data_IF_630887102116
#
_entry.id   IF_630887102116
#
_cell.length_a   1.000
_cell.length_b   1.000
_cell.length_c   1.000
_cell.angle_alpha   90.00
_cell.angle_beta   90.00
_cell.angle_gamma   90.00
#
_symmetry.space_group_name_H-M   'P 1'
#
loop_
_entity.id
_entity.type
_entity.pdbx_description
1 polymer ?
#
# COMPACT_ATOMS: atom_id res chain seq x y z
N UNK A 1 1.34 -3.37 6.51
CA UNK A 1 1.80 -3.14 7.86
C UNK A 1 1.05 -2.06 8.68
N UNK A 2 0.89 -2.00 9.83
CA UNK A 2 0.25 -0.97 10.54
C UNK A 2 1.00 0.32 10.58
N UNK A 3 0.17 1.49 10.18
CA UNK A 3 0.89 2.41 10.50
C UNK A 3 0.49 3.60 10.88
N UNK A 4 0.41 4.64 11.71
CA UNK A 4 0.05 6.16 12.01
C UNK A 4 0.40 7.11 10.85
N UNK A 5 -0.46 7.45 10.29
CA UNK A 5 -0.73 8.13 9.43
C UNK A 5 -1.36 9.53 9.74
N UNK A 6 -0.85 11.13 9.17
CA UNK A 6 -1.00 12.23 9.12
C UNK A 6 -2.18 12.81 8.11
N UNK A 7 -3.48 13.08 8.36
CA UNK A 7 -3.92 13.89 7.46
C UNK A 7 -4.33 15.15 7.58
N UNK A 8 -4.85 15.68 6.19
CA UNK A 8 -4.86 17.14 6.15
C UNK A 8 -4.90 17.56 6.89
N UNK A 9 -6.13 17.28 8.57
CA UNK A 9 -6.12 18.21 8.87
C UNK A 9 -5.48 18.44 10.51
N UNK A 10 -4.00 17.77 9.88
CA UNK A 10 -2.89 17.42 10.91
C UNK A 10 -3.44 16.81 11.85
N UNK A 11 -4.35 15.60 12.15
CA UNK A 11 -4.83 14.79 12.69
C UNK A 11 -4.36 13.63 12.41
N UNK A 12 -3.75 12.65 13.42
CA UNK A 12 -3.03 11.50 13.10
C UNK A 12 -4.17 10.08 13.10
N UNK A 13 -3.98 9.51 12.51
CA UNK A 13 -5.02 8.66 12.59
C UNK A 13 -3.97 6.91 12.27
N UNK A 14 -4.69 5.93 12.86
CA UNK A 14 -4.35 4.45 12.50
C UNK A 14 -4.39 4.51 11.18
N UNK A 15 -3.66 3.45 10.43
CA UNK A 15 -4.45 2.59 9.27
C UNK A 15 -3.13 2.06 8.81
N UNK A 16 -3.34 1.37 7.37
CA UNK A 16 -2.41 0.53 6.78
C UNK A 16 -1.77 0.70 5.63
N UNK A 17 -0.24 0.74 5.44
CA UNK A 17 0.27 0.39 4.36
C UNK A 17 0.54 -1.09 3.67
N UNK A 18 -0.50 -0.65 2.40
CA UNK A 18 -0.08 -2.29 1.57
C UNK A 18 0.56 -1.87 0.89
N UNK A 19 1.82 -2.91 0.81
CA UNK A 19 3.18 -2.61 -0.18
C UNK A 19 3.35 -4.10 -0.39
N UNK A 20 3.37 -4.72 -1.75
CA UNK A 20 3.88 -5.83 -2.47
C UNK A 20 5.00 -5.25 -3.47
N UNK A 21 5.97 -6.46 -3.14
CA UNK A 21 7.02 -5.97 -4.37
C UNK A 21 7.32 -7.13 -5.04
N UNK A 22 7.56 -7.53 -6.24
CA UNK A 22 8.05 -8.70 -7.35
C UNK A 22 9.13 -8.34 -8.05
N UNK A 23 9.78 -9.23 -7.74
CA UNK A 23 11.26 -9.22 -8.31
C UNK A 23 11.00 -9.58 -10.19
N UNK A 24 10.93 -8.46 -11.13
CA UNK A 24 10.81 -9.07 -12.56
C UNK A 24 12.13 -9.37 -12.86
N UNK A 25 13.05 -10.48 -13.79
CA UNK A 25 13.86 -10.45 -14.70
C UNK A 25 13.51 -9.63 -15.75
N UNK A 26 14.06 -9.00 -15.89
CA UNK A 26 14.39 -7.42 -17.19
C UNK A 26 15.41 -7.77 -18.08
N UNK A 27 15.40 -8.16 -19.23
CA UNK A 27 17.15 -8.42 -19.91
C UNK A 27 16.83 -6.46 -20.72
N UNK A 28 17.93 -6.41 -20.41
CA UNK A 28 18.92 -5.45 -20.58
C UNK A 28 19.84 -5.41 -21.97
N UNK A 29 20.01 -4.77 -22.69
CA UNK A 29 20.73 -5.03 -24.04
C UNK A 29 21.98 -3.87 -23.73
N UNK A 30 23.25 -4.47 -23.67
CA UNK A 30 24.45 -3.53 -23.61
C UNK A 30 25.36 -4.06 -24.78
N UNK A 31 25.82 -2.94 -25.30
CA UNK A 31 27.15 -2.65 -26.63
C UNK A 31 27.94 -3.37 -26.15
N UNK A 32 28.76 -4.03 -26.59
CA UNK A 32 30.00 -5.21 -26.02
C UNK A 32 31.28 -5.13 -27.09
N UNK A 33 30.77 -4.36 -28.61
CA UNK A 33 31.31 -4.66 -29.22
C UNK A 33 31.09 -3.67 -30.80
N UNK A 34 31.76 -3.45 -32.06
CA UNK A 34 31.74 -2.57 -32.72
C UNK A 34 32.03 -3.31 -34.43
N UNK A 35 31.61 -3.94 -34.88
CA UNK A 35 31.85 -4.43 -36.70
C UNK A 35 32.37 -5.76 -36.11
N UNK A 36 31.98 -6.63 -35.32
CA UNK A 36 32.63 -7.80 -35.47
C UNK A 36 31.45 -8.90 -35.30
N UNK A 37 30.63 -9.67 -36.02
CA UNK A 37 29.89 -10.39 -36.34
C UNK A 37 30.21 -11.80 -35.53
N UNK A 38 29.50 -12.02 -34.32
CA UNK A 38 29.48 -12.99 -33.31
C UNK A 38 29.15 -14.04 -34.18
N UNK A 39 30.00 -15.61 -34.20
CA UNK A 39 29.36 -16.47 -34.59
C UNK A 39 28.27 -17.06 -34.23
N UNK A 40 27.34 -17.16 -34.22
CA UNK A 40 26.08 -17.28 -33.55
C UNK A 40 25.45 -16.09 -33.28
N UNK A 41 25.40 -15.38 -33.60
CA UNK A 41 24.56 -13.65 -33.67
C UNK A 41 23.46 -13.87 -34.10
N UNK A 42 22.24 -13.36 -33.72
CA UNK A 42 21.22 -13.13 -34.39
C UNK A 42 21.21 -11.47 -34.44
N UNK A 43 20.69 -11.68 -36.53
CA UNK A 43 20.69 -10.16 -36.86
C UNK A 43 19.35 -9.38 -36.58
N UNK A 44 19.73 -8.44 -36.19
CA UNK A 44 18.36 -7.34 -35.98
C UNK A 44 17.76 -6.85 -37.04
N UNK A 45 16.53 -6.82 -36.91
CA UNK A 45 15.68 -5.95 -38.23
C UNK A 45 15.71 -4.65 -38.29
N UNK A 46 15.68 -4.13 -39.64
CA UNK A 46 16.20 -2.98 -39.86
C UNK A 46 15.86 -1.87 -39.26
N UNK A 47 14.63 -1.64 -38.93
CA UNK A 47 13.94 -0.93 -37.50
C UNK A 47 14.73 -0.68 -36.21
N UNK A 48 15.47 -1.68 -35.87
CA UNK A 48 16.41 -1.66 -34.37
C UNK A 48 17.43 -0.99 -35.01
N UNK A 49 18.12 0.09 -33.82
CA UNK A 49 17.68 0.29 -32.55
C UNK A 49 16.77 1.41 -32.70
N UNK A 50 15.44 1.31 -31.97
CA UNK A 50 14.40 2.27 -31.58
C UNK A 50 14.74 3.23 -31.08
N UNK A 51 15.87 3.56 -30.07
CA UNK A 51 16.40 4.04 -29.31
C UNK A 51 17.91 4.32 -29.59
N UNK A 52 18.83 4.92 -30.15
CA UNK A 52 19.97 4.95 -30.72
C UNK A 52 21.11 5.17 -29.61
N UNK A 53 21.54 3.98 -29.35
CA UNK A 53 23.14 4.26 -28.26
C UNK A 53 23.81 5.79 -28.45
N UNK A 54 24.00 6.19 -27.80
CA UNK A 54 25.31 7.35 -27.75
C UNK A 54 26.91 6.70 -28.18
N UNK A 55 26.83 5.88 -28.63
CA UNK A 55 28.14 5.41 -29.02
C UNK A 55 28.40 6.01 -30.55
N UNK A 56 29.77 6.48 -30.34
CA UNK A 56 30.26 6.75 -31.95
C UNK A 56 30.21 5.11 -32.95
N UNK A 57 29.81 5.43 -33.81
CA UNK A 57 30.28 4.14 -34.81
C UNK A 57 28.58 4.13 -36.28
N UNK A 58 28.93 2.79 -36.58
CA UNK A 58 27.36 3.03 -37.19
C UNK A 58 26.48 1.81 -36.37
N UNK A 59 25.43 2.38 -36.07
CA UNK A 59 24.18 1.52 -35.04
C UNK A 59 24.09 0.47 -36.02
N UNK A 60 24.08 0.08 -37.07
CA UNK A 60 23.67 -1.38 -37.63
C UNK A 60 25.06 -2.60 -37.06
N UNK A 61 25.87 -2.15 -36.91
CA UNK A 61 27.34 -2.84 -36.49
C UNK A 61 27.73 -3.28 -35.20
N UNK A 62 26.79 -2.53 -34.57
CA UNK A 62 26.78 -2.82 -32.70
C UNK A 62 26.35 -4.19 -32.57
N UNK A 63 27.39 -4.97 -31.52
CA UNK A 63 27.06 -5.81 -31.39
C UNK A 63 26.46 -5.74 -29.78
N UNK A 64 24.93 -6.35 -29.68
CA UNK A 64 24.45 -6.33 -28.29
C UNK A 64 24.64 -7.56 -27.44
N UNK A 65 24.65 -7.95 -26.07
CA UNK A 65 24.84 -8.66 -24.98
C UNK A 65 23.33 -8.76 -24.47
N UNK A 66 23.19 -9.71 -24.43
CA UNK A 66 21.72 -10.18 -23.18
C UNK A 66 22.48 -9.94 -21.61
N UNK A 67 22.15 -9.14 -21.04
CA UNK A 67 22.26 -8.95 -19.48
C UNK A 67 20.66 -9.29 -18.50
N UNK A 68 20.25 -10.70 -17.91
CA UNK A 68 19.36 -10.55 -17.55
C UNK A 68 19.39 -9.42 -16.17
N UNK A 69 18.62 -8.47 -15.72
CA UNK A 69 18.75 -7.37 -14.48
C UNK A 69 17.51 -8.01 -13.92
N UNK A 70 17.81 -7.73 -12.57
CA UNK A 70 16.67 -8.26 -11.52
C UNK A 70 16.22 -6.54 -11.40
N UNK A 71 14.74 -6.11 -12.13
CA UNK A 71 14.16 -5.30 -11.57
C UNK A 71 13.51 -5.16 -10.46
N UNK A 72 12.73 -4.60 -9.95
CA UNK A 72 12.01 -4.40 -8.45
C UNK A 72 10.52 -3.60 -8.74
N UNK A 73 9.61 -4.06 -8.92
CA UNK A 73 8.40 -3.44 -9.09
C UNK A 73 7.19 -4.03 -7.93
N UNK A 74 6.98 -2.92 -7.84
CA UNK A 74 6.70 -2.11 -6.33
C UNK A 74 4.83 -1.79 -6.78
N UNK A 75 3.74 -2.32 -6.20
CA UNK A 75 2.44 -1.83 -5.30
C UNK A 75 3.04 -1.45 -3.97
N UNK A 76 2.03 -0.32 -4.13
CA UNK A 76 1.35 0.97 -2.82
C UNK A 76 0.21 1.56 -2.47
N UNK A 77 -0.74 1.26 -1.74
CA UNK A 77 -1.61 1.46 -1.97
C UNK A 77 -1.88 1.58 0.11
N UNK A 78 -2.95 2.50 0.74
CA UNK A 78 -2.92 2.84 1.70
C UNK A 78 -4.31 2.62 2.00
N UNK A 79 -4.44 1.88 3.70
CA UNK A 79 -5.89 2.05 3.98
C UNK A 79 -6.11 2.66 5.36
N UNK A 80 -7.10 3.38 5.63
CA UNK A 80 -7.35 4.37 6.63
C UNK A 80 -9.03 3.95 7.64
N UNK A 81 -10.26 4.17 6.55
CA UNK A 81 -11.30 3.89 6.72
C UNK A 81 -12.17 2.56 6.90
N UNK A 82 -10.78 1.51 5.89
CA UNK A 82 -11.04 -0.05 5.80
C UNK A 82 -10.19 -0.44 6.45
N UNK A 83 -10.76 -1.77 6.58
CA UNK A 83 -9.38 -3.07 6.72
C UNK A 83 -8.58 -3.35 5.73
N UNK A 84 -7.47 -3.97 5.61
CA UNK A 84 -6.78 -4.39 4.37
C UNK A 84 -7.13 -4.85 3.82
N UNK A 85 -8.45 -5.87 4.08
CA UNK A 85 -8.73 -7.17 3.33
C UNK A 85 -9.95 -6.47 2.57
N UNK A 86 -10.95 -5.70 3.22
CA UNK A 86 -11.70 -4.94 2.11
C UNK A 86 -11.35 -4.19 1.66
N UNK A 87 -10.15 -3.15 1.81
CA UNK A 87 -9.26 -2.44 0.63
C UNK A 87 -8.67 -3.34 -0.46
N UNK A 88 -7.96 -4.12 0.31
CA UNK A 88 -7.47 -5.31 -1.10
C UNK A 88 -8.66 -5.74 -2.05
N UNK A 89 -10.19 -6.18 -1.81
CA UNK A 89 -11.11 -6.81 -2.22
C UNK A 89 -11.64 -5.51 -3.37
N UNK A 90 -11.51 -4.33 -2.60
CA UNK A 90 -12.41 -3.17 -3.71
C UNK A 90 -10.89 -2.82 -4.62
N UNK A 91 -9.84 -2.31 -4.33
CA UNK A 91 -9.01 -2.29 -5.02
C UNK A 91 -8.66 -3.43 -6.10
N UNK A 92 -9.02 -5.03 -6.07
CA UNK A 92 -8.88 -6.23 -7.03
C UNK A 92 -9.93 -5.56 -7.98
N UNK A 93 -11.45 -5.45 -7.52
CA UNK A 93 -12.76 -5.09 -7.72
C UNK A 93 -12.28 -4.33 -9.23
N UNK A 94 -12.19 -2.74 -8.64
CA UNK A 94 -11.84 -1.85 -9.78
C UNK A 94 -11.05 -2.25 -11.16
N UNK A 95 -9.56 -2.99 -10.34
CA UNK A 95 -8.84 -2.96 -11.27
C UNK A 95 -9.36 -4.49 -12.29
N UNK A 96 -10.07 -4.91 -11.83
CA UNK A 96 -10.41 -6.41 -12.48
C UNK A 96 -11.64 -5.55 -13.88
N UNK A 97 -12.40 -4.45 -12.91
CA UNK A 97 -13.62 -3.70 -14.10
C UNK A 97 -12.84 -2.91 -15.29
N UNK A 98 -11.60 -2.35 -14.80
CA UNK A 98 -10.45 -1.95 -15.79
C UNK A 98 -9.62 -2.36 -16.97
N UNK A 99 -9.06 -3.73 -16.29
CA UNK A 99 -8.62 -4.99 -17.18
C UNK A 99 -9.81 -5.61 -18.13
N UNK A 100 -10.83 -5.94 -18.09
CA UNK A 100 -11.87 -6.18 -18.95
C UNK A 100 -12.85 -5.39 -19.73
N UNK A 101 -12.54 -4.04 -18.97
CA UNK A 101 -13.01 -2.60 -19.84
C UNK A 101 -11.61 -2.47 -21.18
N UNK A 102 -10.42 -2.74 -20.43
CA UNK A 102 -8.80 -2.44 -21.45
C UNK A 102 -8.92 -3.78 -22.75
N UNK A 103 -9.50 -4.82 -22.01
CA UNK A 103 -9.18 -6.26 -22.66
C UNK A 103 -9.98 -5.69 -24.14
N UNK A 104 -11.25 -5.05 -23.75
CA UNK A 104 -12.50 -4.78 -24.85
C UNK A 104 -11.91 -4.18 -25.50
N UNK A 105 -11.66 -3.12 -25.50
CA UNK A 105 -10.96 -1.51 -26.20
C UNK A 105 -9.91 -1.81 -27.36
N UNK A 106 -8.34 -3.19 -26.55
CA UNK A 106 -8.20 -4.05 -26.88
C UNK A 106 -8.45 -4.60 -28.58
N UNK A 107 -9.31 -5.42 -28.22
CA UNK A 107 -10.14 -6.21 -29.23
C UNK A 107 -10.79 -4.90 -30.45
N UNK A 108 -11.27 -4.42 -29.87
CA UNK A 108 -11.60 -3.22 -31.00
C UNK A 108 -10.82 -2.35 -31.48
N UNK A 109 -9.29 -2.10 -30.95
CA UNK A 109 -8.41 -1.58 -31.67
C UNK A 109 -8.21 -2.13 -33.11
N UNK A 110 -8.19 -3.44 -33.42
CA UNK A 110 -8.02 -3.79 -34.92
C UNK A 110 -8.82 -4.05 -35.38
N UNK A 111 -10.18 -3.29 -35.51
CA UNK A 111 -11.06 -2.78 -35.93
C UNK A 111 -10.80 -1.43 -36.92
N UNK A 112 -10.45 -0.33 -36.14
CA UNK A 112 -9.93 0.97 -36.87
C UNK A 112 -8.74 1.29 -35.62
N UNK A 113 -8.26 2.61 -36.58
CA UNK A 113 -6.74 3.38 -35.89
C UNK A 113 -7.94 4.50 -35.05
N UNK A 114 -8.66 4.21 -35.21
CA UNK A 114 -9.41 5.64 -33.68
C UNK A 114 -9.64 4.80 -32.56
N UNK A 115 -10.55 3.26 -32.42
CA UNK A 115 -10.30 2.48 -31.21
C UNK A 115 -9.26 2.23 -30.77
N UNK A 116 -8.27 1.89 -31.79
CA UNK A 116 -6.38 1.73 -31.28
C UNK A 116 -5.64 3.25 -30.48
N UNK A 117 -6.19 4.25 -30.72
CA UNK A 117 -5.90 5.84 -30.56
C UNK A 117 -6.59 5.25 -28.89
N UNK A 118 -7.89 5.58 -29.06
CA UNK A 118 -8.92 5.22 -27.75
C UNK A 118 -8.45 4.35 -26.72
N UNK A 119 -8.15 3.18 -27.40
CA UNK A 119 -7.28 2.03 -26.22
C UNK A 119 -6.09 2.38 -25.75
N UNK A 120 -5.42 2.96 -26.45
CA UNK A 120 -4.32 3.56 -26.26
C UNK A 120 -3.89 4.72 -24.80
N UNK A 121 -4.47 5.71 -25.39
CA UNK A 121 -4.89 6.62 -24.34
C UNK A 121 -5.69 6.10 -22.70
N UNK A 122 -6.21 4.93 -23.14
CA UNK A 122 -7.83 4.92 -22.13
C UNK A 122 -6.43 3.53 -20.96
N UNK A 123 -5.61 2.87 -21.35
CA UNK A 123 -4.83 2.54 -20.97
C UNK A 123 -4.12 3.32 -19.90
N UNK A 124 -3.17 4.08 -19.93
CA UNK A 124 -2.67 5.01 -18.97
C UNK A 124 -3.36 5.86 -18.11
N UNK A 125 -4.73 6.19 -18.58
CA UNK A 125 -5.64 7.44 -17.89
C UNK A 125 -6.95 6.69 -17.14
N UNK A 126 -7.19 5.29 -18.01
CA UNK A 126 -7.81 4.87 -16.88
C UNK A 126 -7.51 4.19 -15.67
N UNK A 127 -5.80 3.65 -15.79
CA UNK A 127 -5.59 3.14 -14.69
C UNK A 127 -5.51 4.37 -13.75
N UNK A 128 -4.80 5.49 -14.07
CA UNK A 128 -4.65 6.18 -13.14
C UNK A 128 -5.74 6.82 -12.37
N UNK A 129 -7.49 6.65 -12.97
CA UNK A 129 -8.81 7.19 -12.68
C UNK A 129 -8.90 6.04 -11.67
N UNK A 130 -8.34 4.61 -11.90
CA UNK A 130 -9.06 3.75 -11.08
C UNK A 130 -8.40 4.15 -9.55
N UNK A 131 -6.81 4.61 -9.39
CA UNK A 131 -6.23 4.90 -8.40
C UNK A 131 -6.62 6.24 -7.83
N UNK A 132 -6.92 7.11 -8.56
CA UNK A 132 -7.49 8.23 -8.21
C UNK A 132 -8.88 7.93 -7.68
N UNK A 133 -9.95 7.08 -7.96
CA UNK A 133 -11.48 7.03 -7.52
C UNK A 133 -10.86 6.05 -5.92
N UNK A 134 -9.72 5.47 -5.76
CA UNK A 134 -9.76 4.23 -4.86
C UNK A 134 -9.06 5.28 -3.37
N UNK A 135 -8.17 6.00 -4.06
CA UNK A 135 -7.79 7.07 -2.82
C UNK A 135 -8.11 7.73 -2.35
N UNK A 136 -9.51 8.41 -3.62
CA UNK A 136 -10.64 9.88 -3.01
C UNK A 136 -11.86 9.17 -2.21
N UNK A 137 -12.28 7.88 -2.34
CA UNK A 137 -12.79 7.24 -1.87
C UNK A 137 -12.43 6.89 0.02
N UNK A 138 -11.05 6.73 0.10
CA UNK A 138 -10.71 5.97 1.21
C UNK A 138 -10.60 7.39 2.06
N UNK A 139 -10.12 8.45 1.57
CA UNK A 139 -9.37 9.54 2.64
C UNK A 139 -10.98 9.96 2.93
N UNK A 140 -12.15 10.22 1.48
CA UNK A 140 -12.85 11.11 1.97
C UNK A 140 -14.49 10.11 3.11
N UNK A 141 -14.14 8.78 3.25
CA UNK A 141 -14.59 8.33 4.05
C UNK A 141 -13.86 8.59 5.77
N UNK A 142 -14.92 8.12 6.78
CA UNK A 142 -14.77 8.22 8.61
C UNK A 142 -13.46 7.16 8.63
N UNK A 143 -12.14 7.81 8.73
CA UNK A 143 -10.84 6.66 9.22
C UNK A 143 -11.49 5.71 10.68
N UNK A 144 -11.59 4.52 10.28
CA UNK A 144 -11.90 3.46 11.39
C UNK A 144 -10.81 3.58 12.19
N UNK A 145 -9.37 3.82 12.03
CA UNK A 145 -8.74 3.42 13.92
C UNK A 145 -8.28 4.79 13.94
N UNK A 146 -9.05 5.41 14.82
CA UNK A 146 -9.17 6.36 15.70
C UNK A 146 -9.46 5.89 17.05
N UNK A 147 -9.24 7.13 18.14
CA UNK A 147 -9.57 7.38 19.35
C UNK A 147 -11.11 6.75 20.18
N UNK A 148 -11.49 6.41 20.98
CA UNK A 148 -12.55 5.74 20.85
C UNK A 148 -12.89 5.75 22.47
N UNK A 149 -14.45 6.57 22.82
CA UNK A 149 -14.27 7.14 24.17
C UNK A 149 -14.80 6.24 25.09
N UNK A 150 -15.01 5.24 24.65
CA UNK A 150 -15.00 3.73 25.50
C UNK A 150 -14.43 2.63 25.85
N UNK A 151 -13.09 3.29 25.26
CA UNK A 151 -11.69 2.02 25.32
C UNK A 151 -10.67 2.31 24.00
N UNK A 152 -9.58 1.81 24.27
CA UNK A 152 -8.53 2.08 23.24
C UNK A 152 -8.96 0.83 22.26
N UNK A 153 -8.66 1.65 20.76
CA UNK A 153 -8.92 1.03 20.03
C UNK A 153 -8.02 0.08 18.89
N UNK A 154 -7.88 -1.48 18.57
CA UNK A 154 -7.14 -1.73 18.49
C UNK A 154 -7.27 -1.41 16.83
N UNK A 155 -5.49 -1.50 16.39
CA UNK A 155 -5.30 -0.77 15.06
C UNK A 155 -5.10 -2.42 14.54
N UNK A 156 -4.09 -3.62 15.39
CA UNK A 156 -3.74 -4.65 14.70
C UNK A 156 -3.49 -5.77 15.61
N UNK A 157 -3.49 -6.67 15.57
CA UNK A 157 -3.49 -7.88 16.41
C UNK A 157 -2.14 -8.76 15.14
N UNK A 158 -1.29 -9.50 15.65
CA UNK A 158 -0.13 -10.49 15.27
C UNK A 158 -0.92 -11.36 15.50
N UNK A 159 -0.77 -11.99 13.84
CA UNK A 159 -1.48 -12.82 13.52
C UNK A 159 -0.65 -14.31 13.95
N UNK A 160 -1.65 -14.99 14.04
CA UNK A 160 -1.40 -16.35 15.35
C UNK A 160 -0.56 -16.11 16.47
N UNK A 161 -0.22 -14.85 16.90
CA UNK A 161 -0.29 -14.75 18.82
C UNK A 161 -1.72 -14.71 19.46
N UNK A 162 -0.78 -14.64 20.67
CA UNK A 162 -1.84 -14.94 22.09
C UNK A 162 -3.22 -14.13 21.80
N UNK A 163 -2.87 -12.67 21.47
CA UNK A 163 -4.57 -11.80 21.74
C UNK A 163 -5.05 -12.72 19.84
N UNK A 164 -4.42 -12.97 18.84
CA UNK A 164 -5.36 -13.22 17.91
C UNK A 164 -6.03 -15.11 18.31
N UNK A 165 -5.01 -15.28 18.93
CA UNK A 165 -5.62 -16.74 19.26
C UNK A 165 -6.49 -16.61 20.13
N UNK A 166 -7.17 -15.67 21.50
CA UNK A 166 -8.06 -15.63 22.13
C UNK A 166 -8.99 -14.75 21.34
N UNK A 167 -9.11 -14.49 20.03
CA UNK A 167 -9.97 -13.77 19.61
C UNK A 167 -9.88 -12.41 18.84
N UNK A 168 -9.05 -11.49 19.35
CA UNK A 168 -9.22 -10.39 19.58
C UNK A 168 -8.80 -9.85 18.08
N UNK A 169 -9.13 -9.26 17.18
CA UNK A 169 -8.93 -8.34 15.81
C UNK A 169 -8.51 -7.11 15.71
N UNK A 170 -8.13 -7.11 14.21
CA UNK A 170 -8.16 -5.18 14.10
C UNK A 170 -9.85 -4.81 14.08
N UNK A 171 -9.66 -3.56 14.43
CA UNK A 171 -10.90 -2.61 14.54
C UNK A 171 -11.93 -3.10 15.96
N UNK A 172 -11.32 -4.31 16.92
CA UNK A 172 -12.11 -4.33 18.22
C UNK A 172 -11.56 -3.18 18.90
N UNK A 173 -12.67 -2.86 20.16
CA UNK A 173 -11.81 -1.97 21.42
C UNK A 173 -11.89 -2.80 22.47
N UNK A 174 -10.35 -2.43 23.20
CA UNK A 174 -10.40 -2.87 24.71
C UNK A 174 -10.85 -1.85 25.40
N UNK A 175 -11.73 -2.71 26.36
CA UNK A 175 -12.59 -1.88 27.45
C UNK A 175 -11.83 -1.95 28.93
N UNK A 176 -11.61 -2.86 28.98
CA UNK A 176 -10.66 -3.65 30.57
C UNK A 176 -9.60 -4.57 30.27
N UNK A 177 -8.48 -4.73 31.19
CA UNK A 177 -7.48 -5.43 31.35
C UNK A 177 -7.78 -5.94 32.44
N UNK A 178 -7.76 -7.04 32.99
CA UNK A 178 -8.13 -7.75 34.54
C UNK A 178 -9.06 -6.82 35.51
N UNK A 179 -10.15 -6.35 34.67
CA UNK A 179 -10.79 -5.56 35.30
C UNK A 179 -10.58 -4.17 35.52
N UNK A 180 -9.70 -3.98 35.43
CA UNK A 180 -8.76 -2.45 35.13
C UNK A 180 -9.30 -1.96 33.76
N UNK A 181 -9.86 -0.49 33.68
CA UNK A 181 -10.08 0.08 32.72
C UNK A 181 -8.81 0.83 32.32
N UNK A 182 -8.21 0.75 31.31
CA UNK A 182 -6.88 1.40 30.87
C UNK A 182 -7.38 2.83 30.93
N UNK A 183 -6.44 3.94 31.32
CA UNK A 183 -6.81 5.73 30.68
C UNK A 183 -6.10 5.65 29.21
N UNK A 184 -5.38 5.15 29.20
CA UNK A 184 -4.58 5.21 27.65
C UNK A 184 -3.85 4.06 27.29
N UNK A 185 -3.16 4.30 25.71
CA UNK A 185 -2.07 2.96 25.22
C UNK A 185 -1.23 2.75 26.32
N UNK A 186 -0.38 4.37 26.83
CA UNK A 186 0.68 3.82 28.15
C UNK A 186 0.47 3.12 29.26
N UNK A 187 -0.67 3.50 29.41
CA UNK A 187 -1.11 2.36 30.93
C UNK A 187 -1.48 0.68 30.40
N UNK A 188 -2.25 0.94 29.06
CA UNK A 188 -2.62 -0.50 29.10
C UNK A 188 -1.65 -1.49 28.85
N UNK A 189 0.08 -0.71 28.26
CA UNK A 189 1.54 -1.63 27.87
C UNK A 189 1.41 -1.98 29.62
N UNK A 190 1.93 -1.01 30.87
CA UNK A 190 1.94 -0.74 32.36
C UNK A 190 1.32 -2.20 32.41
N UNK A 191 -0.19 -2.47 32.39
CA UNK A 191 -0.56 -3.17 32.96
C UNK A 191 -0.83 -4.70 32.04
N UNK A 192 -0.74 -5.18 30.71
CA UNK A 192 -0.18 -6.02 30.18
C UNK A 192 1.30 -6.83 30.61
N UNK A 193 2.46 -5.74 31.33
CA UNK A 193 3.89 -6.18 31.85
C UNK A 193 3.69 -6.66 33.54
N UNK A 194 2.87 -5.66 34.22
CA UNK A 194 2.59 -6.27 35.58
C UNK A 194 1.69 -7.28 35.90
N UNK A 195 0.88 -7.76 34.63
CA UNK A 195 -0.31 -8.58 35.16
C UNK A 195 0.17 -10.49 34.83
N UNK A 196 -0.74 -10.76 36.27
CA UNK A 196 -0.43 -12.53 36.02
C UNK A 196 -0.89 -13.33 35.17
N UNK A 197 -0.59 -13.92 34.66
CA UNK A 197 -1.37 -15.23 33.75
C UNK A 197 -2.15 -16.09 33.93
N UNK A 198 -3.27 -16.29 33.29
CA UNK A 198 -3.21 -15.73 31.79
C UNK A 198 -4.09 -14.00 32.31
N UNK A 199 -3.72 -13.44 31.06
CA UNK A 199 -4.19 -12.19 31.47
C UNK A 199 -5.92 -12.22 30.59
N UNK A 200 -6.79 -11.58 31.39
CA UNK A 200 -8.50 -11.43 30.97
C UNK A 200 -8.24 -10.25 30.28
N UNK A 201 -8.77 -9.98 29.01
CA UNK A 201 -8.97 -8.63 28.69
C UNK A 201 -10.96 -8.78 27.82
N UNK A 202 -11.37 -7.74 28.25
CA UNK A 202 -12.70 -7.42 28.15
C UNK A 202 -12.55 -6.33 26.47
N UNK A 203 -13.28 -6.70 25.55
CA UNK A 203 -13.44 -6.17 24.34
C UNK A 203 -14.65 -5.82 23.83
N UNK A 204 -15.00 -5.01 23.08
CA UNK A 204 -16.04 -5.05 22.20
C UNK A 204 -15.48 -4.92 21.14
N UNK A 205 -15.96 -6.28 19.89
CA UNK A 205 -15.77 -6.84 18.95
C UNK A 205 -16.58 -6.28 18.45
N UNK A 206 -15.89 -5.66 17.05
CA UNK A 206 -16.25 -4.75 15.91
C UNK A 206 -17.30 -5.83 14.69
N UNK A 207 -16.70 -7.08 14.43
CA UNK A 207 -16.91 -7.65 13.28
C UNK A 207 -18.52 -8.65 13.68
N UNK A 208 -18.65 -8.73 15.37
CA UNK A 208 -19.53 -9.66 15.99
C UNK A 208 -20.98 -8.24 16.66
N UNK A 209 -20.15 -7.15 16.99
CA UNK A 209 -20.99 -6.76 17.69
C UNK A 209 -21.83 -6.49 18.83
N UNK A 210 -20.46 -7.33 19.52
CA UNK A 210 -20.72 -7.61 21.16
C UNK A 210 -19.84 -7.43 21.64
N UNK A 211 -19.95 -7.14 23.21
CA UNK A 211 -19.03 -8.03 24.20
C UNK A 211 -18.46 -8.89 24.65
N UNK A 212 -17.31 -9.08 24.31
CA UNK A 212 -16.68 -10.03 24.85
C UNK A 212 -15.05 -10.08 25.36
N UNK A 213 -15.69 -11.43 26.35
CA UNK A 213 -13.86 -11.35 27.45
C UNK A 213 -12.82 -12.77 26.45
N UNK A 214 -11.74 -12.07 26.68
CA UNK A 214 -10.54 -13.13 25.62
C UNK A 214 -9.89 -13.77 27.13
N UNK A 215 -9.10 -15.08 27.00
CA UNK A 215 -8.07 -15.16 27.96
C UNK A 215 -6.80 -15.20 27.30
N UNK A 216 -5.92 -14.18 27.66
CA UNK A 216 -4.75 -14.05 26.71
C UNK A 216 -3.66 -15.16 27.35
N UNK A 217 -2.93 -16.07 26.54
CA UNK A 217 -1.94 -16.88 27.33
C UNK A 217 -0.74 -16.30 27.26
N UNK A 218 0.24 -16.69 28.26
CA UNK A 218 1.50 -16.54 27.94
C UNK A 218 2.28 -16.39 26.56
N UNK A 219 2.74 -15.13 25.89
CA UNK A 219 3.58 -14.85 25.13
C UNK A 219 4.69 -15.86 25.11
N UNK A 220 5.74 -17.05 23.92
CA UNK A 220 6.89 -17.38 24.26
C UNK A 220 7.76 -15.91 24.64
N UNK A 221 8.74 -16.39 25.30
CA UNK A 221 9.96 -15.75 25.92
C UNK A 221 10.41 -14.48 24.68
N UNK A 222 10.34 -13.01 25.92
CA UNK A 222 10.69 -12.20 24.84
C UNK A 222 9.75 -12.12 23.90
N UNK A 223 8.55 -12.82 23.66
CA UNK A 223 7.54 -12.13 22.56
C UNK A 223 6.40 -10.97 23.90
N UNK A 224 6.25 -10.14 22.68
CA UNK A 224 4.74 -9.48 22.90
C UNK A 224 3.18 -10.39 22.91
N UNK A 225 2.62 -9.82 23.89
CA UNK A 225 1.16 -10.31 22.81
C UNK A 225 0.38 -10.29 21.88
N UNK A 226 1.12 -9.03 20.79
CA UNK A 226 1.05 -8.61 19.42
C UNK A 226 -0.78 -7.93 19.29
N UNK A 227 -0.34 -6.68 19.94
CA UNK A 227 -1.56 -5.84 20.07
C UNK A 227 -1.00 -4.36 19.87
N UNK A 228 -1.44 -3.76 18.65
CA UNK A 228 -0.95 -2.75 18.48
C UNK A 228 -2.39 -1.86 18.36
N UNK A 229 -1.90 -0.26 19.05
CA UNK A 229 -3.34 0.35 19.43
C UNK A 229 -3.62 1.33 18.36
N UNK A 230 -4.37 1.84 18.11
CA UNK A 230 -4.90 3.53 17.43
C UNK A 230 -3.91 4.38 18.28
N UNK A 231 -3.58 5.17 16.90
CA UNK A 231 -2.79 6.59 17.81
C UNK A 231 -4.07 7.50 18.82
N UNK A 232 -3.46 8.06 19.94
CA UNK A 232 -4.49 9.32 21.14
C UNK A 232 -4.48 10.16 20.28
N UNK A 233 -3.13 10.61 19.74
CA UNK A 233 -3.04 11.78 18.95
C UNK A 233 -1.62 12.94 19.74
N UNK A 234 -1.36 12.30 19.90
CA UNK A 234 0.04 12.68 20.70
C UNK A 234 1.62 11.90 20.21
N UNK A 235 0.78 11.50 19.23
CA UNK A 235 2.57 10.00 18.98
C UNK A 235 3.35 11.14 18.03
N UNK A 236 4.43 10.89 18.03
CA UNK A 236 5.82 11.90 17.46
C UNK A 236 6.29 11.04 16.31
N UNK A 237 6.00 9.31 16.38
CA UNK A 237 6.51 8.95 15.11
C UNK A 237 4.93 8.64 14.12
N UNK A 238 5.24 9.03 12.98
CA UNK A 238 3.98 9.36 12.06
C UNK A 238 4.40 9.30 10.75
N UNK A 239 3.57 8.44 9.66
CA UNK A 239 3.85 8.75 8.22
C UNK A 239 3.01 10.03 7.11
N UNK A 240 3.57 10.95 7.14
CA UNK A 240 3.22 12.16 6.92
C UNK A 240 3.52 11.71 5.07
N UNK A 241 1.79 11.60 4.73
CA UNK A 241 1.26 10.55 3.30
C UNK A 241 1.36 12.03 1.99
N UNK A 242 1.58 13.59 2.52
CA UNK A 242 1.35 14.75 2.24
C UNK A 242 3.12 15.19 1.81
N UNK A 243 3.60 14.74 0.73
CA UNK A 243 4.38 15.63 -0.18
C UNK A 243 3.55 15.82 -1.43
N UNK A 244 2.83 17.03 -1.23
CA UNK A 244 2.17 17.84 -2.50
C UNK A 244 2.74 17.44 -4.11
N UNK A 245 2.29 16.29 -4.58
CA UNK A 245 3.53 16.15 -5.69
C UNK A 245 3.93 17.42 -6.64
N UNK A 246 4.71 17.48 -7.51
CA UNK A 246 6.00 18.58 -7.96
C UNK A 246 4.49 19.07 -8.40
N UNK A 247 3.88 19.25 -9.15
CA UNK A 247 2.67 19.90 -9.76
C UNK A 247 1.63 20.10 -9.27
N UNK A 248 1.19 19.64 -7.84
CA UNK A 248 0.63 20.60 -7.05
C UNK A 248 1.07 21.13 -5.84
N UNK A 249 2.52 21.07 -5.96
CA UNK A 249 3.00 22.42 -5.30
C UNK A 249 2.96 23.60 -6.08
N UNK A 250 3.45 23.57 -7.89
CA UNK A 250 3.02 24.35 -8.56
C UNK A 250 2.47 25.29 -8.77
N UNK A 251 0.80 24.27 -8.73
CA UNK A 251 -0.82 24.78 -8.80
C UNK A 251 -0.73 25.74 -7.18
N UNK A 252 -0.17 24.96 -6.04
CA UNK A 252 -0.59 26.20 -5.12
C UNK A 252 -0.01 26.99 -5.06
N UNK A 253 1.49 27.12 -5.57
CA UNK A 253 2.73 27.87 -5.68
C UNK A 253 1.44 29.25 -6.45
N UNK A 254 0.75 29.04 -7.90
CA UNK A 254 0.69 29.90 -8.52
C UNK A 254 -0.54 30.44 -8.26
N UNK A 255 -1.76 29.49 -7.37
CA UNK A 255 -3.19 30.24 -7.03
C UNK A 255 -2.45 31.07 -5.54
N UNK A 256 -1.49 31.05 -4.93
CA UNK A 256 -0.80 31.87 -4.19
C UNK A 256 -0.25 33.43 -4.67
N UNK A 257 -0.33 33.35 -5.54
CA UNK A 257 0.72 34.81 -6.57
C UNK A 257 -0.98 35.15 -7.17
N UNK A 258 -1.71 35.00 -7.37
CA UNK A 258 -2.81 35.30 -7.78
C UNK A 258 -3.56 35.98 -6.98
N UNK A 259 -3.71 35.65 -5.65
CA UNK A 259 -4.89 35.84 -4.40
C UNK A 259 -4.31 36.93 -3.62
N UNK A 260 -2.99 37.57 -3.81
CA UNK A 260 -1.73 38.99 -3.91
C UNK A 260 -2.29 40.03 -4.65
#
# INVERSE_FOLDING_TARGET
MPAYIKGDGGKIVGGFTLQKFWPIPVVAMMVVATGVTPEGGVDMPAWWPLIKPGVSGDPHSLVYAMLVVIAGLGYGDIAIARSPAEKSRLSSMYLGIYSLLLLFMAALAGQSKVAALAAALFSPLGHEAVIFLGRRMEFGAKPLYVPHENGLRVLDVLPHGPAWQAGLRSGDIITAVNGSRPAGKDDFYLLLHNSVLPLEVDYFSRAGGVYRRALLKAPGPGKPFGIVLAPEGGEDRYLELMTTGPLGRWLQKIRGIFMR
#
